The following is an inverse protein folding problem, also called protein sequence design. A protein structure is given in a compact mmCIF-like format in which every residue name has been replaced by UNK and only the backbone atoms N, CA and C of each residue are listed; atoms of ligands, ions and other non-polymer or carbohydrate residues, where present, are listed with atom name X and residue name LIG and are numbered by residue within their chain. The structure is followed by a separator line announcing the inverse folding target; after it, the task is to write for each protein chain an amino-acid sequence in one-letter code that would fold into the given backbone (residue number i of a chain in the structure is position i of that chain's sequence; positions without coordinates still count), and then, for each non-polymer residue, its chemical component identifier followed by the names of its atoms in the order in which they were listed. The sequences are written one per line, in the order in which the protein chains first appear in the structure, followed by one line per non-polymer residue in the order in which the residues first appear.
data_IF_153534703251
#
_entry.id   IF_153534703251
#
_cell.length_a   1.000
_cell.length_b   1.000
_cell.length_c   1.000
_cell.angle_alpha   90.00
_cell.angle_beta   90.00
_cell.angle_gamma   90.00
#
_symmetry.space_group_name_H-M   'P 1'
#
loop_
_entity.id
_entity.type
_entity.pdbx_description
1 polymer ?
#
# COMPACT_ATOMS: atom_id res chain seq x y z
N UNK A 1 2.15 9.03 10.32
CA UNK A 1 1.24 9.82 11.44
C UNK A 1 2.04 10.38 12.17
N UNK A 2 3.28 10.54 12.72
CA UNK A 2 3.97 11.93 13.49
C UNK A 2 3.68 12.69 12.84
N UNK A 3 4.18 12.96 11.57
CA UNK A 3 4.13 14.69 10.82
C UNK A 3 2.73 14.87 10.58
N UNK A 4 1.73 13.91 10.07
CA UNK A 4 0.43 14.43 10.27
C UNK A 4 0.05 14.97 11.53
N UNK A 5 0.04 14.17 12.38
CA UNK A 5 -0.58 14.33 14.08
C UNK A 5 0.15 16.17 14.76
N UNK A 6 1.42 15.70 14.28
CA UNK A 6 2.00 17.32 14.60
C UNK A 6 1.60 18.72 13.61
N UNK A 7 1.28 18.20 12.46
CA UNK A 7 0.34 19.34 11.41
C UNK A 7 -0.98 19.35 11.99
N UNK A 8 -1.71 18.67 12.57
CA UNK A 8 -2.91 18.98 13.48
C UNK A 8 -3.18 19.79 14.25
N UNK A 9 -1.91 19.32 15.32
CA UNK A 9 -1.84 19.89 16.68
C UNK A 9 -1.74 21.52 16.11
N UNK A 10 -0.60 21.80 15.37
CA UNK A 10 -0.33 22.75 14.77
C UNK A 10 -1.40 24.36 13.83
N UNK A 11 -2.13 23.23 13.21
CA UNK A 11 -3.05 23.76 12.93
C UNK A 11 -4.40 24.37 13.93
N UNK A 12 -4.56 23.40 14.39
CA UNK A 12 -5.40 23.99 15.74
C UNK A 12 -4.86 25.11 16.72
N UNK A 13 -3.91 25.19 16.87
CA UNK A 13 -3.54 26.47 17.86
C UNK A 13 -3.10 28.04 16.53
N UNK A 14 -3.21 27.69 15.40
CA UNK A 14 -2.96 28.72 14.58
C UNK A 14 -4.65 29.32 13.82
N UNK A 15 -5.45 28.59 14.30
CA UNK A 15 -7.01 28.66 13.84
C UNK A 15 -7.02 30.15 13.46
N UNK A 16 -6.72 31.38 14.02
CA UNK A 16 -7.01 32.36 14.04
C UNK A 16 -6.14 33.30 13.12
N UNK A 17 -5.44 32.74 12.71
CA UNK A 17 -4.42 33.15 12.20
C UNK A 17 -4.75 32.60 10.08
N UNK A 18 -5.36 33.00 9.42
CA UNK A 18 -6.26 32.54 8.60
C UNK A 18 -5.40 32.14 7.57
N UNK A 19 -4.02 32.73 7.13
CA UNK A 19 -3.26 32.32 6.12
C UNK A 19 -2.06 31.34 6.72
N UNK A 20 -2.06 31.03 7.91
CA UNK A 20 -1.59 30.07 8.20
C UNK A 20 -2.13 28.64 8.49
N UNK A 21 -3.36 29.17 8.67
CA UNK A 21 -4.53 27.82 8.69
C UNK A 21 -4.58 27.12 7.29
N UNK A 22 -4.63 27.98 6.26
CA UNK A 22 -4.37 27.92 4.92
C UNK A 22 -3.46 26.72 4.39
N UNK A 23 -2.14 27.39 4.80
CA UNK A 23 -0.89 26.87 4.69
C UNK A 23 -0.86 25.59 5.58
N UNK A 24 -1.19 25.34 6.13
CA UNK A 24 -1.14 23.82 7.01
C UNK A 24 -2.51 23.10 6.80
N UNK A 25 -3.72 22.84 6.13
CA UNK A 25 -4.49 22.59 5.14
C UNK A 25 -3.92 22.26 4.03
N UNK A 26 -3.01 22.97 2.99
CA UNK A 26 -2.64 22.69 1.71
C UNK A 26 -1.59 21.28 2.07
N UNK A 27 -0.51 21.83 3.25
CA UNK A 27 0.07 21.01 3.76
C UNK A 27 -0.31 19.57 3.87
N UNK A 28 -1.12 19.36 4.28
CA UNK A 28 -1.98 18.25 4.93
C UNK A 28 -2.87 17.48 4.18
N UNK A 29 -3.22 18.15 3.07
CA UNK A 29 -3.90 17.69 1.69
C UNK A 29 -2.51 16.85 0.83
N UNK A 30 -1.31 17.71 0.69
CA UNK A 30 -0.25 17.25 -0.10
C UNK A 30 0.32 15.85 0.81
N UNK A 31 0.43 15.60 2.08
CA UNK A 31 0.63 14.62 2.68
C UNK A 31 0.05 13.36 2.20
N UNK A 32 -1.50 13.75 2.61
CA UNK A 32 -2.59 12.67 2.35
C UNK A 32 -2.70 12.15 0.89
N UNK A 33 -2.43 13.08 -0.13
CA UNK A 33 -2.29 12.55 -1.74
C UNK A 33 -1.14 11.81 -1.81
N UNK A 34 0.34 11.86 -1.26
CA UNK A 34 1.56 11.52 -1.07
C UNK A 34 1.31 9.89 -0.76
N UNK A 35 0.60 9.79 0.48
CA UNK A 35 0.59 8.56 1.02
C UNK A 35 -0.70 7.47 0.31
N UNK A 36 -1.46 8.24 -0.36
CA UNK A 36 -2.28 7.93 -1.47
C UNK A 36 -2.19 7.04 -2.34
N UNK A 37 -0.97 8.02 -3.27
CA UNK A 37 -0.07 7.65 -4.70
C UNK A 37 0.96 6.26 -3.83
N UNK A 38 1.28 6.29 -2.51
CA UNK A 38 2.30 5.26 -1.84
C UNK A 38 1.15 3.65 -2.08
N UNK A 39 0.04 4.13 -1.24
CA UNK A 39 -0.91 2.95 -0.73
C UNK A 39 -1.48 2.40 -1.93
N UNK A 40 -1.96 2.86 -2.81
CA UNK A 40 -2.56 2.40 -4.32
C UNK A 40 -1.26 1.73 -5.18
N UNK A 41 -0.03 2.16 -5.11
CA UNK A 41 0.58 1.52 -5.81
C UNK A 41 0.77 -0.17 -5.15
N UNK A 42 1.05 0.49 -3.83
CA UNK A 42 1.20 -0.78 -2.85
C UNK A 42 -0.01 -1.92 -3.03
N UNK A 43 -1.29 -1.35 -2.78
CA UNK A 43 -2.28 -2.60 -3.12
C UNK A 43 -2.32 -3.16 -4.70
N UNK A 44 -1.69 -2.12 -5.64
CA UNK A 44 -1.75 -2.90 -7.06
C UNK A 44 -0.82 -4.27 -6.94
N UNK A 45 0.17 -3.66 -6.52
CA UNK A 45 1.39 -4.69 -6.46
C UNK A 45 1.11 -5.91 -5.65
N UNK A 46 -0.05 -5.76 -4.78
CA UNK A 46 -0.43 -7.21 -3.89
C UNK A 46 -0.99 -7.88 -4.48
N UNK A 47 -2.06 -7.28 -5.54
CA UNK A 47 -2.91 -7.81 -6.50
C UNK A 47 -2.62 -8.56 -7.11
N UNK A 48 -1.65 -8.07 -8.08
CA UNK A 48 -0.89 -8.74 -9.18
C UNK A 48 -0.29 -9.58 -8.66
N UNK A 49 0.59 -9.79 -7.67
CA UNK A 49 1.19 -10.82 -7.50
C UNK A 49 0.19 -11.98 -6.79
N UNK A 50 -1.30 -11.26 -6.30
CA UNK A 50 -1.45 -12.79 -5.61
C UNK A 50 -2.05 -13.26 -7.19
N UNK A 51 -2.70 -12.15 -8.36
CA UNK A 51 -2.91 -12.59 -9.65
C UNK A 51 -2.10 -13.55 -10.90
N UNK A 52 -0.58 -13.37 -10.09
CA UNK A 52 -0.16 -14.52 -10.54
C UNK A 52 -0.17 -15.72 -9.99
N UNK A 53 0.06 -15.70 -8.91
CA UNK A 53 -0.53 -17.19 -8.14
C UNK A 53 -1.42 -17.22 -8.27
N UNK A 54 -2.57 -16.93 -8.53
CA UNK A 54 -3.96 -18.01 -8.82
C UNK A 54 -4.07 -18.46 -10.62
N UNK A 55 -3.17 -17.56 -11.33
CA UNK A 55 -3.24 -17.88 -13.07
C UNK A 55 -2.35 -18.82 -12.69
N UNK A 56 -1.11 -19.21 -11.64
CA UNK A 56 -0.43 -20.45 -12.00
C UNK A 56 -1.23 -22.03 -11.52
N UNK A 57 -1.89 -21.69 -10.47
CA UNK A 57 -2.58 -22.64 -10.12
C UNK A 57 -3.87 -23.31 -11.07
N UNK A 58 -4.00 -22.38 -12.01
CA UNK A 58 -5.17 -22.34 -12.54
C UNK A 58 -4.43 -23.19 -14.14
N UNK A 59 -3.19 -23.43 -14.25
CA UNK A 59 -2.56 -23.71 -15.09
C UNK A 59 -2.52 -25.50 -15.25
N UNK A 60 -2.45 -26.02 -16.57
CA UNK A 60 -2.91 -27.29 -16.95
C UNK A 60 -1.60 -27.89 -16.81
N UNK A 61 -0.65 -27.89 -15.89
CA UNK A 61 0.42 -28.30 -15.27
C UNK A 61 0.68 -29.74 -15.60
N UNK A 62 -0.14 -30.41 -15.59
CA UNK A 62 0.03 -31.96 -15.93
C UNK A 62 0.38 -32.27 -17.35
N UNK A 63 -0.18 -31.12 -18.56
CA UNK A 63 -0.08 -31.32 -19.81
C UNK A 63 1.28 -30.82 -20.50
N UNK A 64 1.90 -29.85 -19.06
CA UNK A 64 3.25 -29.08 -19.57
C UNK A 64 4.36 -30.15 -19.84
N UNK A 65 5.46 -29.98 -20.02
CA UNK A 65 6.41 -30.05 -20.71
C UNK A 65 7.14 -30.53 -19.48
N UNK A 66 8.12 -31.62 -18.54
CA UNK A 66 9.40 -32.20 -17.62
C UNK A 66 9.95 -31.04 -16.96
N UNK A 67 10.16 -30.01 -17.96
CA UNK A 67 10.92 -28.67 -17.28
C UNK A 67 10.56 -27.70 -16.73
N UNK A 68 9.19 -27.52 -17.93
CA UNK A 68 7.94 -26.42 -17.72
C UNK A 68 7.85 -26.26 -16.02
N UNK A 69 7.38 -28.35 -15.89
CA UNK A 69 6.22 -28.64 -14.70
C UNK A 69 7.60 -27.98 -13.69
N UNK A 70 8.71 -28.46 -13.42
CA UNK A 70 9.75 -27.65 -12.41
C UNK A 70 9.63 -26.17 -12.28
N UNK A 71 9.60 -25.50 -13.21
CA UNK A 71 9.68 -24.20 -13.09
C UNK A 71 8.47 -23.52 -12.62
N UNK A 72 6.95 -24.18 -12.66
CA UNK A 72 6.07 -24.07 -12.67
C UNK A 72 5.78 -24.26 -10.58
N UNK A 73 6.31 -25.18 -10.27
CA UNK A 73 6.22 -25.58 -8.94
C UNK A 73 7.33 -24.68 -7.67
N UNK A 74 8.54 -24.11 -8.92
CA UNK A 74 9.26 -23.04 -8.00
C UNK A 74 8.48 -21.85 -8.08
N UNK A 75 7.83 -21.47 -8.78
CA UNK A 75 7.38 -19.91 -8.90
C UNK A 75 6.22 -20.41 -8.21
N UNK A 76 5.03 -21.24 -8.14
CA UNK A 76 4.39 -21.32 -7.17
C UNK A 76 4.61 -21.39 -5.84
N UNK A 77 5.94 -21.63 -5.22
CA UNK A 77 6.64 -21.68 -3.95
C UNK A 77 7.27 -20.49 -3.77
N UNK A 78 7.57 -19.51 -4.35
CA UNK A 78 7.93 -18.28 -4.44
C UNK A 78 6.85 -17.05 -4.24
N UNK A 79 5.41 -17.32 -4.78
CA UNK A 79 4.56 -16.65 -4.88
C UNK A 79 2.88 -16.87 -3.53
N UNK A 80 3.43 -18.13 -3.05
CA UNK A 80 2.74 -18.65 -2.34
C UNK A 80 2.31 -17.49 -1.26
N UNK A 81 3.36 -16.29 -0.91
CA UNK A 81 2.91 -15.32 0.08
C UNK A 81 2.72 -13.79 -0.96
N UNK A 82 1.90 -12.98 -1.04
CA UNK A 82 2.00 -11.95 -1.67
C UNK A 82 2.95 -11.04 -1.67
N UNK A 83 3.54 -10.35 -2.50
CA UNK A 83 4.64 -9.50 -2.54
C UNK A 83 4.18 -8.29 -1.94
N UNK A 84 4.41 -7.88 -0.38
CA UNK A 84 3.95 -6.56 -0.07
C UNK A 84 4.70 -5.72 0.63
N UNK A 85 4.68 -4.34 0.39
CA UNK A 85 5.17 -2.97 0.81
C UNK A 85 5.19 -3.39 2.10
N UNK A 86 6.17 -2.60 3.39
CA UNK A 86 5.76 -2.54 4.49
C UNK A 86 6.37 -1.47 4.85
N UNK A 87 5.51 -0.49 5.92
CA UNK A 87 6.03 0.94 6.23
C UNK A 87 7.50 0.16 7.43
N UNK A 88 8.56 0.48 7.47
CA UNK A 88 9.68 -0.17 8.40
C UNK A 88 9.50 -1.55 9.05
N UNK A 89 8.96 -2.61 8.31
CA UNK A 89 8.34 -3.27 9.02
C UNK A 89 7.59 -3.73 10.28
N UNK A 90 6.58 -2.39 10.42
CA UNK A 90 5.42 -2.53 11.27
C UNK A 90 4.22 -2.90 10.64
N UNK A 91 3.98 -2.12 9.87
CA UNK A 91 2.37 -2.53 8.86
C UNK A 91 2.66 -2.69 7.46
N UNK A 92 1.57 -3.54 6.71
CA UNK A 92 1.85 -3.52 5.40
C UNK A 92 1.10 -2.20 5.20
N UNK A 93 1.79 -1.63 4.11
CA UNK A 93 1.14 -0.33 3.37
C UNK A 93 0.35 -0.98 2.26
N UNK A 94 -0.78 -0.97 2.20
CA UNK A 94 -2.09 -0.54 1.55
C UNK A 94 -3.20 0.23 1.30
N UNK A 95 -4.44 0.02 0.51
CA UNK A 95 -5.66 1.07 0.69
C UNK A 95 -6.22 0.68 2.23
N UNK A 96 -6.45 -0.61 2.59
CA UNK A 96 -6.98 -0.77 3.97
C UNK A 96 -6.45 0.42 5.03
N UNK A 97 -5.04 -0.30 5.36
CA UNK A 97 -4.51 0.99 5.77
C UNK A 97 -4.10 2.26 5.66
N UNK A 98 -4.61 2.48 4.50
CA UNK A 98 -4.71 3.76 4.32
C UNK A 98 -6.21 4.52 4.56
N UNK A 99 -7.13 3.85 4.69
CA UNK A 99 -8.48 4.11 4.85
C UNK A 99 -8.69 4.14 6.47
N UNK A 100 -7.67 3.07 7.08
CA UNK A 100 -7.82 3.51 8.60
C UNK A 100 -6.96 4.99 8.82
N UNK A 101 -5.92 5.16 8.40
CA UNK A 101 -5.43 6.58 8.47
C UNK A 101 -6.28 7.93 8.30
N UNK A 102 -7.27 7.51 7.19
CA UNK A 102 -7.76 8.86 6.92
C UNK A 102 -9.44 8.89 7.87
N UNK A 103 -9.70 7.52 8.07
CA UNK A 103 -10.60 8.15 9.55
C UNK A 103 -10.47 8.34 10.54
N UNK A 104 -8.89 7.97 11.26
CA UNK A 104 -8.11 8.48 12.63
C UNK A 104 -7.90 10.11 12.82
N UNK A 105 -7.86 10.54 11.05
CA UNK A 105 -7.09 12.01 11.13
C UNK A 105 -8.64 13.13 10.92
#
# INVERSE_FOLDING_TARGET
MLIISMTGVTAVTNVDNPEEFLRQITFSCALLVHLFFESFQAQRLIDHSTYIHTSLMNVTWYQTSSRTRKILIFMLMKTQEPCVLTAGKMFVISMDTFSAVSHIT
#
